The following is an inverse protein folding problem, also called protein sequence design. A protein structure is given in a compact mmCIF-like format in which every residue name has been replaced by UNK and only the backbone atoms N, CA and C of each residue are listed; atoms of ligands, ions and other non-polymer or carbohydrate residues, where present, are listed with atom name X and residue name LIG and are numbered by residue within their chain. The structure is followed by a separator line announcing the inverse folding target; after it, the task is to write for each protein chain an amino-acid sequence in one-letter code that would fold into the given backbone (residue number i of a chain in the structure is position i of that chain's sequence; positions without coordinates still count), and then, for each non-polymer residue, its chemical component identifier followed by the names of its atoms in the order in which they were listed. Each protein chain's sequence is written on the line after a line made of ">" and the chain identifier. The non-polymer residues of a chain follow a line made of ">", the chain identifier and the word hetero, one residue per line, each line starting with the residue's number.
data_IF_360268777120
#
_entry.id   IF_360268777120
#
_cell.length_a   1.000
_cell.length_b   1.000
_cell.length_c   1.000
_cell.angle_alpha   90.00
_cell.angle_beta   90.00
_cell.angle_gamma   90.00
#
_symmetry.space_group_name_H-M   'P 1'
#
loop_
_entity.id
_entity.type
_entity.pdbx_description
1 polymer ?
#
# COMPACT_ATOMS: atom_id res chain seq x y z
N UNK A 1 13.11 -13.47 4.77
CA UNK A 1 11.63 -14.84 5.94
C UNK A 1 10.81 -14.48 4.96
N UNK A 2 9.86 -15.54 4.57
CA UNK A 2 8.55 -15.25 4.53
C UNK A 2 7.60 -14.46 5.65
N UNK A 3 7.32 -13.08 5.88
CA UNK A 3 6.23 -12.47 6.57
C UNK A 3 4.80 -13.68 5.87
N UNK A 4 4.13 -14.23 7.61
CA UNK A 4 2.73 -14.10 6.98
C UNK A 4 1.84 -12.98 6.85
N UNK A 5 0.83 -13.35 6.46
CA UNK A 5 -0.46 -12.46 6.24
C UNK A 5 -0.50 -11.68 8.08
N UNK A 6 -0.96 -12.71 8.80
CA UNK A 6 -1.61 -13.03 10.22
C UNK A 6 -0.45 -11.83 11.06
N UNK A 7 1.18 -12.55 10.97
CA UNK A 7 2.06 -11.62 11.56
C UNK A 7 2.32 -10.13 10.87
N UNK A 8 1.81 -9.88 9.74
CA UNK A 8 1.70 -8.37 9.30
C UNK A 8 1.02 -7.33 10.18
N UNK A 9 -0.40 -8.11 9.76
CA UNK A 9 -1.58 -7.21 10.50
C UNK A 9 -1.61 -7.61 11.88
N UNK A 10 -1.40 -8.34 12.50
CA UNK A 10 -1.24 -8.35 13.89
C UNK A 10 -0.80 -7.01 14.72
N UNK A 11 -1.49 -6.31 15.48
CA UNK A 11 -1.13 -5.66 16.48
C UNK A 11 -0.16 -5.58 17.09
N UNK A 12 0.15 -6.98 17.86
CA UNK A 12 0.76 -7.48 19.10
C UNK A 12 2.83 -7.28 18.04
N UNK A 13 2.78 -7.02 17.09
CA UNK A 13 3.78 -7.86 16.40
C UNK A 13 4.60 -6.38 15.69
N UNK A 14 5.77 -5.67 15.69
CA UNK A 14 6.37 -4.89 14.52
C UNK A 14 7.21 -5.38 13.81
N UNK A 15 6.08 -6.13 12.73
CA UNK A 15 6.76 -6.57 11.68
C UNK A 15 6.75 -5.49 10.34
N UNK A 16 7.73 -5.23 9.81
CA UNK A 16 7.85 -4.43 8.54
C UNK A 16 8.42 -5.38 7.03
N UNK A 17 7.79 -5.31 6.34
CA UNK A 17 8.97 -5.81 4.89
C UNK A 17 9.76 -4.70 4.69
N UNK A 18 11.17 -5.76 4.43
CA UNK A 18 12.58 -4.47 3.91
C UNK A 18 12.40 -4.51 2.40
N UNK A 19 13.17 -3.42 1.95
CA UNK A 19 12.87 -2.86 0.21
C UNK A 19 12.28 -4.04 -0.54
N UNK A 20 13.32 -4.88 -0.89
CA UNK A 20 13.10 -6.08 -2.00
C UNK A 20 12.46 -6.79 -0.98
N UNK A 21 11.93 -6.97 -0.28
CA UNK A 21 10.41 -7.57 -0.02
C UNK A 21 9.11 -7.13 0.17
N UNK A 22 9.20 -5.79 0.36
CA UNK A 22 8.09 -4.90 -0.34
C UNK A 22 7.83 -5.31 -1.66
N UNK A 23 8.60 -4.74 -2.51
CA UNK A 23 7.75 -5.37 -4.09
C UNK A 23 7.73 -6.23 -4.57
N UNK A 24 8.04 -7.48 -3.64
CA UNK A 24 7.65 -8.86 -3.75
C UNK A 24 6.79 -9.66 -3.49
N UNK A 25 6.62 -8.84 -2.23
CA UNK A 25 5.31 -9.50 -1.49
C UNK A 25 4.27 -8.95 -0.87
N UNK A 26 4.48 -7.33 -0.97
CA UNK A 26 3.50 -6.25 -0.54
C UNK A 26 2.11 -6.24 -2.10
N UNK A 27 1.59 -6.90 -2.41
CA UNK A 27 1.10 -6.49 -3.63
C UNK A 27 -0.68 -6.36 -3.18
N UNK A 28 -1.88 -6.08 -4.14
CA UNK A 28 -2.54 -5.86 -4.21
C UNK A 28 -3.43 -7.00 -3.64
N UNK A 29 -2.72 -8.53 -4.16
CA UNK A 29 -3.58 -9.62 -3.84
C UNK A 29 -3.28 -9.52 -1.88
N UNK A 30 -2.44 -9.28 -1.40
CA UNK A 30 -1.84 -9.77 0.03
C UNK A 30 -2.82 -8.78 0.52
N UNK A 31 -2.68 -7.76 0.20
CA UNK A 31 -3.94 -6.55 1.04
C UNK A 31 -5.20 -7.12 1.09
N UNK A 32 -5.98 -7.34 -0.14
CA UNK A 32 -7.09 -8.33 0.24
C UNK A 32 -7.07 -9.24 0.52
N UNK A 33 -6.26 -10.24 0.63
CA UNK A 33 -6.38 -11.22 1.53
C UNK A 33 -5.95 -10.84 3.25
N UNK A 34 -5.54 -9.72 3.51
CA UNK A 34 -5.61 -9.24 4.30
C UNK A 34 -7.14 -8.51 4.82
N UNK A 35 -7.67 -8.32 4.06
CA UNK A 35 -9.34 -7.54 4.58
C UNK A 35 -9.84 -8.45 4.52
N UNK A 36 -9.61 -9.64 3.80
CA UNK A 36 -10.75 -10.67 4.45
C UNK A 36 -10.53 -11.40 5.73
N UNK A 37 -8.84 -11.74 5.96
CA UNK A 37 -8.78 -11.89 7.46
C UNK A 37 -9.09 -10.60 8.68
N UNK A 38 -8.38 -9.97 8.32
CA UNK A 38 -9.55 -8.99 9.59
C UNK A 38 -10.58 -8.96 9.49
N UNK A 39 -11.61 -9.23 8.36
CA UNK A 39 -13.16 -9.82 8.65
C UNK A 39 -13.48 -10.51 9.11
N UNK A 40 -12.56 -11.86 8.48
CA UNK A 40 -12.98 -13.22 9.41
C UNK A 40 -12.66 -12.91 10.88
N UNK A 41 -11.69 -12.46 11.51
CA UNK A 41 -11.50 -12.43 13.12
C UNK A 41 -11.77 -10.73 13.92
N UNK A 42 -12.75 -10.29 13.10
CA UNK A 42 -13.86 -9.36 14.00
C UNK A 42 -13.02 -7.87 13.89
N UNK A 43 -11.83 -7.91 13.36
CA UNK A 43 -11.54 -6.67 13.18
C UNK A 43 -11.50 -5.29 12.02
N UNK A 44 -11.92 -4.15 12.46
CA UNK A 44 -11.68 -3.17 11.61
C UNK A 44 -10.51 -3.37 10.20
N UNK A 45 -11.29 -2.60 8.96
CA UNK A 45 -10.55 -3.06 7.89
C UNK A 45 -9.95 -2.11 7.63
N UNK A 46 -9.92 -0.62 8.09
CA UNK A 46 -9.06 0.45 8.03
C UNK A 46 -7.92 0.21 8.66
N UNK A 47 -6.97 -0.82 9.72
CA UNK A 47 -6.62 -1.18 10.13
C UNK A 47 -5.29 -1.14 9.40
N UNK A 48 -5.41 -1.68 7.69
CA UNK A 48 -5.14 -2.07 7.07
C UNK A 48 -4.08 -0.84 6.24
N UNK A 49 -4.77 -0.18 6.17
CA UNK A 49 -4.42 1.48 5.91
C UNK A 49 -3.00 2.13 6.67
N UNK A 50 -3.36 2.08 7.83
CA UNK A 50 -2.56 2.42 9.13
C UNK A 50 -1.56 1.32 9.14
N UNK A 51 -1.26 0.20 8.56
CA UNK A 51 -0.42 -0.48 8.19
C UNK A 51 0.26 -0.92 7.23
N UNK A 52 0.21 -0.32 6.01
CA UNK A 52 0.32 -0.13 5.18
C UNK A 52 1.18 1.49 5.11
N UNK A 53 0.69 2.57 5.60
CA UNK A 53 1.43 3.66 6.07
C UNK A 53 2.58 4.02 7.38
N UNK A 54 2.23 2.87 7.99
CA UNK A 54 3.51 2.24 9.12
C UNK A 54 5.04 1.84 8.28
N UNK A 55 4.58 0.90 7.30
CA UNK A 55 5.41 0.31 6.33
C UNK A 55 6.01 1.66 5.43
N UNK A 56 5.47 2.25 4.83
CA UNK A 56 6.16 3.64 4.74
C UNK A 56 7.19 4.48 5.21
N UNK A 57 6.38 5.04 6.02
CA UNK A 57 7.29 5.20 7.66
C UNK A 57 8.37 4.79 7.75
N UNK A 58 8.71 3.36 7.95
CA UNK A 58 9.56 2.45 8.80
C UNK A 58 10.69 2.49 6.82
N UNK A 59 10.53 2.49 6.00
CA UNK A 59 10.92 2.39 5.12
C UNK A 59 11.67 4.23 5.11
N UNK A 60 11.04 5.09 4.81
CA UNK A 60 11.67 6.47 5.20
C UNK A 60 12.32 6.93 6.07
N UNK A 61 12.21 6.06 7.65
CA UNK A 61 13.02 6.44 8.69
C UNK A 61 14.50 5.52 8.76
N UNK A 62 14.54 4.43 7.91
CA UNK A 62 15.59 4.02 7.43
C UNK A 62 16.22 4.31 6.91
N UNK A 63 15.64 5.57 6.12
CA UNK A 63 16.82 6.73 5.13
C UNK A 63 17.59 5.58 4.29
N UNK A 64 16.44 4.72 3.42
CA UNK A 64 16.55 3.85 2.50
C UNK A 64 16.44 4.31 1.20
N UNK A 65 17.27 4.94 0.19
CA UNK A 65 17.57 5.83 -0.82
C UNK A 65 16.46 5.05 -2.06
N UNK A 66 15.84 3.65 -2.11
CA UNK A 66 15.34 2.89 -2.94
C UNK A 66 13.72 3.56 -3.55
N UNK A 67 13.88 4.09 -4.23
CA UNK A 67 12.86 4.82 -5.03
C UNK A 67 11.58 4.31 -5.40
N UNK A 68 12.10 2.49 -6.05
CA UNK A 68 11.30 1.79 -6.70
C UNK A 68 10.21 1.02 -5.08
N UNK A 69 10.69 0.77 -4.00
CA UNK A 69 10.33 0.20 -2.83
C UNK A 69 9.65 1.67 -2.49
N UNK A 70 9.50 2.89 -2.24
CA UNK A 70 8.93 3.76 -2.22
C UNK A 70 7.49 3.95 -2.89
N UNK A 71 7.82 4.24 -4.19
CA UNK A 71 6.97 3.72 -5.48
C UNK A 71 5.99 3.01 -5.26
N UNK A 72 6.59 1.65 -4.56
CA UNK A 72 5.31 0.21 -4.26
C UNK A 72 4.76 0.40 -3.12
N UNK A 73 5.32 0.70 -2.20
CA UNK A 73 4.17 1.24 -1.48
C UNK A 73 3.43 2.02 -1.33
N UNK A 74 3.52 3.66 -2.07
CA UNK A 74 2.80 4.19 -2.07
C UNK A 74 1.36 3.82 -3.21
N UNK A 75 2.10 3.11 -4.07
CA UNK A 75 0.67 2.97 -4.82
C UNK A 75 0.18 1.76 -4.34
N UNK A 76 0.43 0.56 -3.72
CA UNK A 76 -0.58 -0.11 -2.85
C UNK A 76 -1.29 0.51 -1.77
N UNK A 77 -0.95 1.56 -1.01
CA UNK A 77 -1.83 3.07 -0.18
C UNK A 77 -2.89 3.20 -1.05
N UNK A 78 -2.24 3.98 -2.44
CA UNK A 78 -3.57 4.42 -3.12
C UNK A 78 -4.45 3.46 -3.84
N UNK A 79 -4.08 2.33 -4.11
CA UNK A 79 -5.06 1.58 -4.53
C UNK A 79 -5.74 0.83 -3.79
N UNK A 80 -5.84 0.51 -2.21
CA UNK A 80 -6.42 0.43 -1.01
C UNK A 80 -7.54 1.17 -0.79
N UNK A 81 -6.79 2.61 -0.75
CA UNK A 81 -7.79 3.77 -0.60
C UNK A 81 -8.27 4.09 -1.83
N UNK A 82 -8.25 4.02 -2.67
CA UNK A 82 -9.32 4.31 -3.56
C UNK A 82 -9.93 3.68 -4.26
N UNK A 83 -10.04 2.53 -4.24
CA UNK A 83 -10.54 1.88 -4.76
C UNK A 83 -11.33 0.12 -3.56
N UNK A 84 -11.31 0.30 -2.01
CA UNK A 84 -11.97 -0.18 -1.31
C UNK A 84 -12.27 0.34 -0.07
N UNK A 85 -11.06 1.23 0.38
CA UNK A 85 -11.20 1.81 1.90
C UNK A 85 -12.43 2.99 2.23
N UNK A 86 -12.42 3.79 0.68
CA UNK A 86 -13.30 4.98 0.50
C UNK A 86 -13.67 6.10 1.88
N UNK A 87 -12.62 6.35 2.57
CA UNK A 87 -12.90 7.60 3.95
C UNK A 87 -13.28 8.61 3.21
N UNK A 88 -14.19 9.61 4.01
CA UNK A 88 -13.65 11.40 3.83
C UNK A 88 -12.48 11.53 2.94
N UNK A 89 -12.99 12.27 1.73
CA UNK A 89 -12.13 12.45 1.19
C UNK A 89 -10.73 11.73 0.48
N UNK A 90 -11.25 10.04 0.66
CA UNK A 90 -10.19 9.28 0.26
C UNK A 90 -10.12 9.24 -0.92
N UNK A 91 -10.84 9.89 -2.16
CA UNK A 91 -10.32 10.22 -3.67
C UNK A 91 -9.09 10.90 -3.38
N UNK A 92 -9.05 12.26 -2.79
CA UNK A 92 -8.03 13.27 -2.23
C UNK A 92 -6.26 12.09 -1.87
N UNK A 93 -7.05 11.57 -0.72
CA UNK A 93 -5.66 10.98 -0.44
C UNK A 93 -5.18 9.94 -1.44
N UNK A 94 -6.19 9.07 -2.27
CA UNK A 94 -5.15 8.13 -3.19
C UNK A 94 -4.70 8.76 -4.17
N UNK A 95 -5.37 10.08 -4.61
CA UNK A 95 -4.06 10.44 -5.92
C UNK A 95 -3.31 11.31 -5.01
N UNK A 96 -3.04 11.63 -4.06
CA UNK A 96 -1.57 12.17 -3.55
C UNK A 96 -0.81 11.11 -3.46
N UNK A 97 -1.40 9.92 -2.87
CA UNK A 97 -0.27 8.90 -2.78
C UNK A 97 0.08 8.22 -4.49
N UNK A 98 -1.06 8.45 -5.06
CA UNK A 98 -0.08 7.74 -6.42
C UNK A 98 0.78 8.50 -7.25
N UNK A 99 0.03 9.91 -6.82
CA UNK A 99 1.22 11.33 -7.72
C UNK A 99 2.69 10.58 -7.27
N UNK A 100 2.39 10.66 -5.74
CA UNK A 100 4.31 10.15 -5.20
C UNK A 100 4.58 8.92 -5.70
N UNK A 101 3.82 7.76 -6.09
CA UNK A 101 3.84 6.66 -6.73
C UNK A 101 4.76 7.04 -8.23
N UNK A 102 4.36 7.65 -8.50
CA UNK A 102 4.90 7.73 -10.27
C UNK A 102 5.93 8.58 -10.38
N UNK A 103 6.06 9.99 -9.57
CA UNK A 103 7.06 10.78 -9.26
C UNK A 103 8.92 10.13 -8.87
N UNK A 104 8.36 8.95 -8.34
CA UNK A 104 9.53 8.16 -7.55
C UNK A 104 9.89 7.02 -8.54
N UNK A 105 9.54 6.52 -9.37
CA UNK A 105 9.23 5.06 -10.02
C UNK A 105 10.30 5.30 -11.71
N UNK A 106 10.97 4.82 -11.95
CA UNK A 106 11.70 4.79 -13.05
C UNK A 106 11.29 4.15 -14.18
N UNK A 107 10.55 2.72 -13.70
CA UNK A 107 9.97 1.81 -14.91
C UNK A 107 8.96 2.09 -15.23
N UNK A 108 8.99 2.20 -16.37
CA UNK A 108 7.75 2.70 -17.55
C UNK A 108 6.56 1.91 -17.44
N UNK A 109 6.99 0.44 -17.70
CA UNK A 109 5.57 -0.46 -16.97
C UNK A 109 4.99 -0.06 -16.11
N UNK A 110 5.84 -0.29 -14.89
CA UNK A 110 5.45 0.28 -13.88
C UNK A 110 4.22 1.52 -13.96
N UNK A 111 4.77 3.01 -14.38
CA UNK A 111 4.18 4.08 -14.15
C UNK A 111 3.15 4.27 -15.01
N UNK A 112 3.35 3.27 -16.29
CA UNK A 112 1.69 3.08 -16.67
C UNK A 112 0.58 2.46 -15.87
N UNK A 113 0.91 0.82 -15.56
CA UNK A 113 0.21 0.84 -14.20
C UNK A 113 -0.16 1.65 -13.43
N UNK A 114 0.42 2.73 -12.83
CA UNK A 114 0.21 3.46 -11.85
C UNK A 114 -0.84 4.94 -12.13
N UNK A 115 -0.65 5.14 -13.62
CA UNK A 115 -1.93 5.84 -14.05
C UNK A 115 -2.81 5.34 -14.49
N UNK A 116 -2.74 4.11 -15.06
CA UNK A 116 -4.12 3.27 -15.10
C UNK A 116 -5.24 3.46 -13.76
N UNK A 117 -4.18 3.07 -12.70
CA UNK A 117 -4.53 3.18 -11.44
C UNK A 117 -5.46 4.79 -11.00
N UNK A 118 -4.65 5.25 -11.23
CA UNK A 118 -4.96 6.97 -10.87
C UNK A 118 -6.23 7.03 -12.20
N UNK A 119 -6.12 6.98 -13.66
CA UNK A 119 -7.49 6.59 -14.07
C UNK A 119 -8.79 6.25 -13.21
N UNK A 120 -8.32 4.97 -12.72
CA UNK A 120 -9.75 4.09 -12.47
C UNK A 120 -10.45 4.84 -11.21
N UNK A 121 -9.42 5.59 -10.01
CA UNK A 121 -10.02 6.25 -9.18
C UNK A 121 -10.22 7.68 -9.58
N UNK A 122 -10.42 8.37 -10.77
CA UNK A 122 -10.99 8.92 -10.84
C UNK A 122 -12.29 9.24 -11.57
N UNK A 123 -12.59 7.55 -12.47
CA UNK A 123 -13.83 7.43 -12.60
C UNK A 123 -14.89 6.78 -11.66
N UNK A 124 -14.55 6.61 -10.17
CA UNK A 124 -15.53 6.40 -9.40
C UNK A 124 -16.34 7.40 -8.70
N UNK A 125 -16.12 8.72 -9.54
CA UNK A 125 -16.81 9.88 -9.42
C UNK A 125 -18.19 9.85 -10.25
#
# INVERSE_FOLDING_TARGET
>A
MKIKLEDYFSFENDIFFETNDVVNNLNEEFVLEGENYLNHVGIDTSNIYFKLLAQLYFLKYKNITDNSSLAHINYIIAYYVGLFLHPINGELIALKFIDEAIGLENDNSKIEKYKELKAMIKEEL
#
